data_IF_380818618707
#
_entry.id   IF_380818618707
#
_cell.length_a   1.000
_cell.length_b   1.000
_cell.length_c   1.000
_cell.angle_alpha   90.00
_cell.angle_beta   90.00
_cell.angle_gamma   90.00
#
_symmetry.space_group_name_H-M   'P 1'
#
loop_
_entity.id
_entity.type
_entity.pdbx_description
1 polymer ?
#
# COMPACT_ATOMS: atom_id res chain seq x y z
N UNK A 1 31.11 12.49 -15.80
CA UNK A 1 29.76 13.21 -15.99
C UNK A 1 28.99 12.37 -14.35
N UNK A 2 28.13 13.17 -13.44
CA UNK A 2 27.37 12.71 -12.54
C UNK A 2 26.52 11.55 -13.12
N UNK A 3 26.30 10.51 -12.39
CA UNK A 3 25.32 9.55 -12.38
C UNK A 3 24.47 9.81 -11.49
N UNK A 4 23.25 9.15 -11.86
CA UNK A 4 22.25 9.63 -10.73
C UNK A 4 20.91 8.30 -10.44
N UNK A 5 20.71 7.75 -9.51
CA UNK A 5 19.42 6.59 -9.60
C UNK A 5 18.12 6.98 -9.53
N UNK A 6 17.00 6.23 -9.59
CA UNK A 6 15.81 6.29 -9.12
C UNK A 6 15.44 6.00 -7.98
N UNK A 7 14.91 6.42 -7.15
CA UNK A 7 14.45 6.19 -5.95
C UNK A 7 13.43 5.04 -5.53
N UNK A 8 13.80 4.21 -4.67
CA UNK A 8 13.17 2.87 -4.79
C UNK A 8 11.91 3.49 -4.21
N UNK A 9 10.53 2.96 -4.90
CA UNK A 9 9.48 3.42 -3.77
C UNK A 9 8.23 2.03 -3.83
N UNK A 10 7.86 2.50 -2.57
CA UNK A 10 7.14 1.32 -1.87
C UNK A 10 5.92 1.74 -1.92
N UNK A 11 4.60 0.91 -2.52
CA UNK A 11 3.43 0.78 -2.92
C UNK A 11 2.71 0.17 -2.03
N UNK A 12 1.56 0.19 -1.70
CA UNK A 12 0.16 -0.76 -1.60
C UNK A 12 -0.25 -1.51 -2.59
N UNK A 13 -0.61 -2.31 -2.74
CA UNK A 13 -1.22 -3.05 -4.00
C UNK A 13 -2.01 -4.21 -3.33
N UNK A 14 -3.17 -4.78 -4.28
CA UNK A 14 -4.30 -5.35 -3.92
C UNK A 14 -4.69 -6.02 -5.22
N UNK A 15 -4.21 -7.59 -5.12
CA UNK A 15 -4.34 -8.55 -6.51
C UNK A 15 -5.64 -8.36 -6.58
N UNK A 16 -6.50 -8.25 -7.66
CA UNK A 16 -8.14 -8.89 -7.90
C UNK A 16 -8.42 -10.18 -8.31
N UNK A 17 -9.55 -10.01 -7.77
CA UNK A 17 -9.87 -11.56 -7.46
C UNK A 17 -11.39 -11.46 -8.25
N UNK A 18 -11.86 -10.15 -8.88
CA UNK A 18 -12.77 -9.78 -9.90
C UNK A 18 -12.62 -8.73 -10.86
N UNK A 19 -13.35 -8.65 -11.85
CA UNK A 19 -13.34 -7.41 -12.79
C UNK A 19 -13.84 -6.36 -11.58
N UNK A 20 -13.10 -5.44 -11.67
CA UNK A 20 -13.71 -3.42 -11.21
C UNK A 20 -13.49 -2.56 -12.46
N UNK A 21 -14.26 -1.51 -12.10
CA UNK A 21 -13.91 -0.61 -13.06
C UNK A 21 -14.00 0.52 -12.09
N UNK A 22 -12.88 1.46 -12.28
CA UNK A 22 -12.36 2.57 -11.31
C UNK A 22 -12.24 4.08 -12.26
N UNK A 23 -13.01 5.12 -11.56
CA UNK A 23 -12.43 6.27 -12.36
C UNK A 23 -11.04 6.71 -11.90
N UNK A 24 -10.50 6.92 -12.52
CA UNK A 24 -8.94 7.52 -12.46
C UNK A 24 -9.17 9.37 -13.02
N UNK A 25 -8.21 9.58 -13.00
CA UNK A 25 -7.52 11.16 -13.33
C UNK A 25 -7.69 11.14 -14.83
N UNK A 26 -6.94 9.69 -15.54
CA UNK A 26 -6.76 9.62 -16.74
C UNK A 26 -7.99 9.00 -17.35
N UNK A 27 -9.30 8.69 -16.45
CA UNK A 27 -10.69 8.38 -17.15
C UNK A 27 -10.53 7.04 -16.47
N UNK A 28 -12.50 6.41 -17.18
CA UNK A 28 -12.53 5.18 -16.39
C UNK A 28 -11.55 3.45 -17.01
N UNK A 29 -11.21 3.43 -15.93
CA UNK A 29 -10.31 2.36 -15.98
C UNK A 29 -11.39 1.01 -15.79
N UNK A 30 -11.39 -0.22 -16.95
CA UNK A 30 -11.72 -1.65 -16.17
C UNK A 30 -10.07 -2.66 -15.81
N UNK A 31 -9.76 -2.90 -14.60
CA UNK A 31 -9.18 -4.20 -13.77
C UNK A 31 -10.36 -5.33 -14.22
N UNK A 32 -8.77 -6.07 -14.65
CA UNK A 32 -9.68 -7.85 -14.45
C UNK A 32 -8.98 -8.72 -13.51
N UNK A 33 -9.64 -10.19 -13.22
CA UNK A 33 -8.59 -10.81 -11.97
C UNK A 33 -7.30 -11.17 -12.11
N UNK A 34 -6.68 -10.49 -11.73
CA UNK A 34 -5.01 -10.87 -11.69
C UNK A 34 -4.15 -9.72 -11.91
N UNK A 35 -5.02 -8.54 -12.17
CA UNK A 35 -4.45 -7.10 -12.50
C UNK A 35 -3.96 -6.57 -10.41
N UNK A 36 -3.41 -5.38 -10.35
CA UNK A 36 -3.17 -4.97 -9.35
C UNK A 36 -3.72 -3.73 -9.22
N UNK A 37 -4.28 -3.40 -8.01
CA UNK A 37 -4.97 -2.28 -8.18
C UNK A 37 -3.77 -1.36 -6.95
N UNK A 38 -2.99 -0.49 -7.19
CA UNK A 38 -2.06 -0.03 -6.27
C UNK A 38 -2.57 1.34 -5.95
N UNK A 39 -2.45 1.59 -4.62
CA UNK A 39 -2.54 2.92 -3.91
C UNK A 39 -1.16 3.61 -3.57
N UNK A 40 -1.25 4.75 -4.12
CA UNK A 40 0.29 5.33 -3.82
C UNK A 40 0.36 6.07 -2.00
N UNK A 41 1.07 6.82 -1.84
CA UNK A 41 1.30 7.48 -0.36
C UNK A 41 0.20 8.57 -0.22
N UNK A 42 -0.17 9.14 -1.59
CA UNK A 42 -0.69 10.30 -1.37
C UNK A 42 -2.53 9.67 -1.46
N UNK A 43 -2.41 8.31 -1.53
CA UNK A 43 -4.41 8.01 -1.52
C UNK A 43 -4.89 7.52 -3.04
N UNK A 44 -3.61 8.10 -4.00
CA UNK A 44 -4.09 8.26 -5.49
C UNK A 44 -4.13 6.23 -5.93
N UNK A 45 -5.18 6.27 -6.41
CA UNK A 45 -5.63 4.76 -7.07
C UNK A 45 -5.52 4.61 -8.35
N UNK A 46 -4.66 3.45 -9.05
CA UNK A 46 -4.13 3.09 -10.48
C UNK A 46 -4.08 1.51 -10.59
N UNK A 47 -4.74 1.27 -11.76
CA UNK A 47 -4.48 -0.31 -12.13
C UNK A 47 -3.61 -0.52 -12.86
N UNK A 48 -2.94 -1.78 -12.48
CA UNK A 48 -1.35 -2.16 -13.34
C UNK A 48 -1.53 -3.56 -13.48
N UNK A 49 -1.10 -3.99 -14.50
CA UNK A 49 -1.34 -5.39 -14.96
C UNK A 49 -0.43 -6.38 -14.84
N UNK A 50 -1.00 -7.76 -14.41
CA UNK A 50 -0.05 -8.44 -13.62
C UNK A 50 1.54 -8.87 -14.10
N UNK A 51 1.84 -8.82 -15.14
CA UNK A 51 3.13 -9.08 -15.54
C UNK A 51 3.70 -7.71 -15.54
N UNK A 52 3.12 -6.56 -15.91
CA UNK A 52 4.21 -5.30 -15.26
C UNK A 52 3.97 -5.20 -13.84
N UNK A 53 3.26 -5.15 -12.97
CA UNK A 53 3.59 -5.33 -11.54
C UNK A 53 4.69 -6.29 -11.07
N UNK A 54 4.54 -7.33 -11.76
CA UNK A 54 5.26 -8.91 -10.95
C UNK A 54 6.74 -8.39 -11.64
N UNK A 55 7.05 -7.70 -12.71
CA UNK A 55 8.08 -7.41 -12.97
C UNK A 55 9.15 -6.10 -12.69
N UNK A 56 7.65 -5.27 -12.26
CA UNK A 56 8.80 -4.12 -11.41
C UNK A 56 8.51 -3.82 -10.20
N UNK A 57 8.06 -4.91 -9.57
CA UNK A 57 7.59 -4.50 -8.20
C UNK A 57 8.31 -5.97 -7.15
N UNK A 58 8.71 -5.69 -6.23
CA UNK A 58 9.14 -7.09 -5.32
C UNK A 58 8.68 -6.86 -3.86
N UNK A 59 7.91 -7.97 -3.34
CA UNK A 59 7.62 -8.02 -2.32
C UNK A 59 8.62 -7.94 -1.09
N UNK A 60 7.73 -6.35 -0.49
CA UNK A 60 9.38 -6.13 0.74
C UNK A 60 8.46 -7.06 1.65
N UNK A 61 9.84 -8.40 2.04
CA UNK A 61 9.24 -9.33 3.66
C UNK A 61 10.00 -8.11 4.80
N UNK A 62 8.87 -7.90 5.51
CA UNK A 62 9.16 -7.75 6.86
C UNK A 62 8.97 -5.59 7.38
N UNK A 63 8.10 -5.14 6.56
CA UNK A 63 7.50 -4.18 7.13
C UNK A 63 6.16 -4.26 8.04
N UNK A 64 6.66 -4.91 9.37
CA UNK A 64 5.51 -4.98 10.74
C UNK A 64 5.98 -3.39 10.74
N UNK A 65 4.72 -2.34 10.83
CA UNK A 65 4.70 -1.01 11.10
C UNK A 65 4.90 -1.43 12.44
N UNK A 66 6.00 -1.81 13.23
CA UNK A 66 5.79 -1.58 14.85
C UNK A 66 5.93 -0.31 15.45
N UNK A 67 5.77 0.90 14.88
CA UNK A 67 5.19 1.98 15.14
C UNK A 67 3.73 2.26 15.55
N UNK A 68 3.42 1.77 14.81
CA UNK A 68 1.64 1.70 14.86
C UNK A 68 1.23 0.23 15.91
N UNK A 69 1.87 -0.41 16.21
CA UNK A 69 1.51 -1.68 16.80
C UNK A 69 2.50 -1.34 18.19
N UNK A 70 3.11 -0.57 18.74
CA UNK A 70 3.83 -0.35 19.63
C UNK A 70 2.96 1.37 20.18
N UNK A 71 2.61 2.06 19.57
CA UNK A 71 1.56 3.03 19.68
C UNK A 71 -0.10 2.23 20.13
N UNK A 72 -0.30 1.40 19.94
CA UNK A 72 -1.73 0.86 20.11
C UNK A 72 -1.56 -0.09 21.27
N UNK A 73 -0.39 -0.38 21.37
CA UNK A 73 0.00 -1.27 22.65
C UNK A 73 0.00 -0.18 24.01
N UNK A 74 0.95 1.28 23.89
CA UNK A 74 1.34 1.70 24.81
C UNK A 74 0.01 2.90 25.24
N UNK A 75 -1.43 2.96 24.61
CA UNK A 75 -2.73 3.53 24.52
C UNK A 75 -3.13 2.54 25.21
N UNK A 76 -3.29 1.25 25.51
CA UNK A 76 -4.22 0.25 26.13
C UNK A 76 -3.55 0.28 27.66
N UNK A 77 -2.39 0.39 27.80
CA UNK A 77 -1.14 0.89 28.94
C UNK A 77 -2.07 1.70 30.18
N UNK A 78 -1.57 2.89 28.98
CA UNK A 78 -2.23 4.61 29.68
C UNK A 78 -3.78 4.58 30.28
N UNK A 79 -4.44 3.21 29.51
CA UNK A 79 -6.54 3.51 29.96
C UNK A 79 -6.48 3.22 30.87
N UNK A 80 -5.64 1.45 31.37
CA UNK A 80 -5.49 0.86 32.18
C UNK A 80 -4.97 1.38 33.99
N UNK A 81 -4.00 2.48 33.55
CA UNK A 81 -3.54 2.79 34.69
C UNK A 81 -4.53 3.85 35.23
N UNK A 82 -5.09 4.58 34.36
CA UNK A 82 -6.17 5.62 35.18
C UNK A 82 -7.38 5.51 35.30
N UNK A 83 -7.56 4.34 36.22
CA UNK A 83 -8.76 3.90 36.68
C UNK A 83 -9.53 3.44 37.65
N UNK A 84 -7.94 3.69 38.88
CA UNK A 84 -8.49 3.39 40.34
C UNK A 84 -8.12 4.64 41.18
N UNK A 85 -9.11 5.55 41.37
CA UNK A 85 -8.78 6.80 42.19
C UNK A 85 -10.05 6.80 42.37
#
# INVERSE_FOLDING_TARGET
MPKYRKKPIVVEALKLTRSITIETSDGTKKGLPGDYLITDKNGEQYLCERDTFEADFELVKGQIDLKEMIQKSFRIIKTKIVKHS
#
